data_IF_226116021301
#
_entry.id   IF_226116021301
#
_cell.length_a   1.000
_cell.length_b   1.000
_cell.length_c   1.000
_cell.angle_alpha   90.00
_cell.angle_beta   90.00
_cell.angle_gamma   90.00
#
_symmetry.space_group_name_H-M   'P 1'
#
loop_
_entity.id
_entity.type
_entity.pdbx_description
1 polymer ?
#
# COMPACT_ATOMS: atom_id res chain seq x y z
N UNK A 1 9.77 -8.08 10.00
CA UNK A 1 8.99 -7.27 9.23
C UNK A 1 8.16 -6.17 10.20
N UNK A 2 8.46 -4.96 9.89
CA UNK A 2 8.23 -3.67 10.17
C UNK A 2 6.74 -3.12 10.24
N UNK A 3 6.41 -3.52 8.48
CA UNK A 3 5.21 -3.29 8.33
C UNK A 3 4.96 -3.26 6.62
N UNK A 4 3.54 -3.74 6.22
CA UNK A 4 3.01 -4.24 5.03
C UNK A 4 2.13 -2.98 4.40
N UNK A 5 2.32 -3.05 3.38
CA UNK A 5 1.61 -2.39 2.34
C UNK A 5 0.84 -3.08 0.86
N UNK A 6 -0.73 -3.97 1.45
CA UNK A 6 -0.74 -5.09 0.30
C UNK A 6 0.21 -5.77 0.33
N UNK A 7 0.74 -5.94 -1.17
CA UNK A 7 1.90 -7.13 -0.88
C UNK A 7 3.46 -6.94 -0.43
N UNK A 8 3.66 -5.52 -0.19
CA UNK A 8 4.81 -4.85 -0.17
C UNK A 8 4.96 -5.08 1.42
N UNK A 9 6.17 -5.40 1.81
CA UNK A 9 6.61 -5.36 2.50
C UNK A 9 8.16 -4.83 3.36
N UNK A 10 7.73 -4.00 4.30
CA UNK A 10 8.83 -3.15 4.38
C UNK A 10 9.71 -3.57 5.82
N UNK A 11 11.00 -4.10 5.39
CA UNK A 11 11.85 -4.49 5.99
C UNK A 11 13.22 -3.88 6.22
N UNK A 12 14.31 -4.07 7.44
CA UNK A 12 15.27 -3.58 6.90
C UNK A 12 16.37 -4.15 5.96
N UNK A 13 15.38 -4.77 4.90
CA UNK A 13 16.73 -5.25 3.61
C UNK A 13 15.83 -4.90 2.22
N UNK A 14 15.04 -4.41 2.25
CA UNK A 14 13.67 -4.06 1.07
C UNK A 14 13.80 -2.20 1.48
N UNK A 15 12.98 -1.73 2.25
CA UNK A 15 12.90 -0.06 2.42
C UNK A 15 12.50 0.11 3.73
N UNK A 16 13.36 0.20 4.66
CA UNK A 16 13.68 0.49 5.64
C UNK A 16 13.33 2.33 5.88
N UNK A 17 11.93 2.15 6.71
CA UNK A 17 11.25 3.70 6.94
C UNK A 17 11.96 4.09 8.85
N UNK A 18 12.28 5.41 8.98
CA UNK A 18 12.92 5.57 10.10
C UNK A 18 12.06 6.31 10.64
N UNK A 19 11.17 6.88 10.46
CA UNK A 19 10.08 7.76 10.76
C UNK A 19 8.35 7.25 9.93
N UNK A 20 7.81 7.33 10.89
CA UNK A 20 5.93 7.53 10.54
C UNK A 20 5.18 8.45 11.06
N UNK A 21 4.88 9.72 10.31
CA UNK A 21 3.99 10.15 11.13
C UNK A 21 2.39 10.13 10.57
N UNK A 22 1.79 10.07 11.32
CA UNK A 22 -0.01 9.73 11.09
C UNK A 22 -0.67 10.69 11.35
N UNK A 23 -1.20 11.54 10.23
CA UNK A 23 -1.94 12.80 10.92
C UNK A 23 -3.88 12.03 10.28
N UNK A 24 -4.57 12.40 11.55
CA UNK A 24 -5.74 12.64 11.03
C UNK A 24 -6.67 13.86 11.04
N UNK A 25 -7.41 13.87 10.42
CA UNK A 25 -8.20 15.27 10.47
C UNK A 25 -9.57 14.76 10.40
N UNK A 26 -10.55 15.97 10.86
CA UNK A 26 -11.33 15.85 11.45
C UNK A 26 -12.12 17.26 10.43
N UNK A 27 -13.55 17.07 9.60
CA UNK A 27 -14.18 18.14 8.93
C UNK A 27 -15.75 18.83 9.99
N UNK A 28 -15.10 20.34 10.29
CA UNK A 28 -16.21 20.84 11.03
C UNK A 28 -16.27 22.48 9.96
N UNK A 29 -17.54 22.04 9.76
CA UNK A 29 -18.25 23.29 9.06
C UNK A 29 -18.41 24.81 10.31
N UNK A 30 -18.06 25.81 9.84
CA UNK A 30 -18.02 26.84 11.08
C UNK A 30 -19.01 27.84 10.16
N UNK A 31 -20.21 28.19 11.25
CA UNK A 31 -21.00 29.39 10.58
C UNK A 31 -20.62 30.25 11.45
N UNK A 32 -20.31 31.57 10.69
CA UNK A 32 -20.31 32.93 11.41
C UNK A 32 -21.25 33.53 11.71
N UNK A 33 -21.54 33.94 13.30
CA UNK A 33 -22.15 34.14 13.73
C UNK A 33 -21.58 36.20 14.40
N UNK A 34 -22.55 37.17 14.64
CA UNK A 34 -22.44 38.60 14.58
C UNK A 34 -22.30 38.51 16.36
N UNK A 35 -20.88 39.03 16.85
CA UNK A 35 -20.71 39.12 18.79
C UNK A 35 -20.36 38.14 19.06
N UNK A 36 -20.48 36.81 18.70
CA UNK A 36 -20.08 35.39 19.00
C UNK A 36 -18.78 34.89 18.75
N UNK A 37 -18.71 33.85 19.38
CA UNK A 37 -17.47 32.79 18.20
C UNK A 37 -18.32 32.25 17.80
N UNK A 38 -17.44 31.63 16.18
CA UNK A 38 -18.50 30.84 15.13
C UNK A 38 -19.07 29.14 15.71
N UNK A 39 -20.22 29.17 15.29
CA UNK A 39 -20.41 27.72 15.79
C UNK A 39 -20.44 26.49 15.21
N UNK A 40 -19.83 25.79 15.73
CA UNK A 40 -18.99 24.55 14.69
C UNK A 40 -20.24 23.32 14.45
N UNK A 41 -20.22 22.73 13.42
CA UNK A 41 -21.01 21.77 13.03
C UNK A 41 -19.79 20.12 12.73
N UNK A 42 -20.01 19.27 13.23
CA UNK A 42 -19.32 18.19 13.15
C UNK A 42 -19.62 17.23 11.86
N UNK A 43 -18.64 17.52 10.61
CA UNK A 43 -19.07 16.57 9.33
C UNK A 43 -18.96 15.77 9.04
N UNK A 44 -17.86 14.78 9.67
CA UNK A 44 -17.22 13.68 9.92
C UNK A 44 -15.68 13.36 9.95
N UNK A 45 -14.76 12.36 9.89
CA UNK A 45 -13.71 12.40 9.62
C UNK A 45 -13.26 12.53 8.49
N UNK A 46 -12.20 13.30 8.18
CA UNK A 46 -11.60 13.74 6.46
C UNK A 46 -10.73 12.56 6.48
N UNK A 47 -9.48 12.81 5.28
CA UNK A 47 -8.83 11.95 4.90
C UNK A 47 -7.47 12.08 5.76
N UNK A 48 -7.39 10.44 6.23
CA UNK A 48 -6.13 10.12 6.98
C UNK A 48 -4.77 10.32 6.16
N UNK A 49 -3.73 10.63 6.58
CA UNK A 49 -2.58 10.64 5.84
C UNK A 49 -1.36 10.18 6.88
N UNK A 50 -0.39 9.02 5.70
CA UNK A 50 0.33 8.32 6.42
C UNK A 50 1.80 8.88 6.12
N UNK A 51 2.92 9.27 6.25
CA UNK A 51 3.83 9.62 5.80
C UNK A 51 5.35 8.71 6.53
N UNK A 52 5.71 8.03 5.16
CA UNK A 52 6.94 7.22 5.74
C UNK A 52 7.97 8.01 5.19
N UNK A 53 9.31 8.20 6.14
CA UNK A 53 10.51 8.93 5.86
C UNK A 53 11.57 7.62 6.22
N UNK A 54 12.24 7.91 5.18
CA UNK A 54 13.59 7.09 5.54
C UNK A 54 14.76 7.03 4.35
N UNK A 55 15.63 6.26 4.46
CA UNK A 55 16.99 6.65 3.85
C UNK A 55 17.65 4.90 3.77
N UNK A 56 17.46 4.95 2.03
CA UNK A 56 18.56 3.77 1.70
C UNK A 56 19.60 4.03 1.28
N UNK A 57 20.58 2.84 1.44
CA UNK A 57 21.93 2.69 0.73
C UNK A 57 21.82 1.45 0.05
N UNK A 58 21.93 1.82 -1.30
CA UNK A 58 21.34 0.56 -2.42
C UNK A 58 22.65 -0.83 -2.05
N UNK A 59 24.07 -0.39 -1.37
CA UNK A 59 25.01 -1.17 -1.41
C UNK A 59 24.55 -2.02 -0.36
N UNK A 60 23.98 -1.90 0.63
CA UNK A 60 23.95 -2.42 2.09
C UNK A 60 22.24 -3.27 2.03
N UNK A 61 21.07 -2.60 1.02
CA UNK A 61 19.79 -2.90 1.58
C UNK A 61 18.97 -3.62 -0.32
N UNK A 62 19.71 -3.14 -0.96
CA UNK A 62 19.15 -3.55 -2.50
C UNK A 62 18.15 -2.92 -2.77
N UNK A 63 17.70 -1.41 -1.95
CA UNK A 63 16.00 -1.11 -2.29
C UNK A 63 15.89 -0.32 -3.39
N UNK A 64 16.91 -0.81 -5.07
CA UNK A 64 16.08 0.02 -5.79
C UNK A 64 15.30 -1.17 -6.78
N UNK A 65 15.47 -2.35 -6.66
CA UNK A 65 13.84 -2.92 -6.90
C UNK A 65 12.71 -3.29 -6.27
N UNK A 66 13.24 -2.47 -4.64
CA UNK A 66 11.85 -2.13 -4.04
C UNK A 66 11.29 -1.16 -4.36
N UNK A 67 11.99 -0.31 -4.74
CA UNK A 67 11.24 1.18 -4.84
C UNK A 67 11.10 0.80 -6.14
N UNK A 68 11.49 0.47 -6.87
CA UNK A 68 10.66 0.17 -8.52
C UNK A 68 9.28 -0.57 -8.44
N UNK A 69 9.35 -1.80 -7.30
CA UNK A 69 8.33 -2.60 -6.94
C UNK A 69 6.77 -1.55 -6.45
N UNK A 70 7.75 -0.36 -5.73
CA UNK A 70 6.38 0.21 -5.32
C UNK A 70 5.86 1.24 -5.69
N UNK A 71 6.81 1.94 -6.88
CA UNK A 71 6.36 2.77 -8.07
C UNK A 71 5.15 1.77 -9.04
N UNK A 72 5.45 0.35 -9.45
CA UNK A 72 4.73 -0.18 -10.04
C UNK A 72 3.63 -0.30 -9.56
N UNK A 73 3.40 -0.82 -7.41
CA UNK A 73 1.95 -0.32 -7.23
C UNK A 73 1.21 0.64 -6.96
N UNK A 74 1.65 2.00 -6.60
CA UNK A 74 1.21 3.18 -7.05
C UNK A 74 0.63 3.59 -8.21
N UNK A 75 1.85 2.95 -9.69
CA UNK A 75 0.69 3.05 -11.08
C UNK A 75 -0.38 2.72 -11.12
N UNK A 76 -0.41 1.47 -10.71
CA UNK A 76 -1.95 0.41 -10.60
C UNK A 76 -3.00 1.32 -9.82
N UNK A 77 -2.47 2.61 -8.77
CA UNK A 77 -3.45 3.55 -8.43
C UNK A 77 -4.62 2.45 -7.51
N UNK A 78 -4.36 1.20 -7.10
CA UNK A 78 -5.46 0.31 -5.97
C UNK A 78 -4.59 0.44 -4.43
N UNK A 79 -6.10 0.80 -3.98
CA UNK A 79 -5.95 0.73 -2.04
C UNK A 79 -5.51 -0.75 -2.15
N UNK A 80 -4.28 -0.04 -0.88
CA UNK A 80 -3.78 -1.34 -0.77
C UNK A 80 -3.84 -1.03 1.25
N UNK A 81 -4.02 -2.50 2.15
CA UNK A 81 -4.36 -2.74 3.15
C UNK A 81 -2.78 -2.20 3.90
N UNK A 82 -2.53 -1.15 5.31
CA UNK A 82 -1.98 -0.77 5.52
C UNK A 82 -1.89 -1.41 7.20
N UNK A 83 -1.07 -2.33 7.27
CA UNK A 83 -0.34 -3.47 8.70
C UNK A 83 0.67 -3.13 9.12
N UNK A 84 0.70 -2.70 10.24
CA UNK A 84 2.35 -2.41 11.35
C UNK A 84 2.11 -4.01 11.82
N UNK A 85 3.79 -3.90 11.85
CA UNK A 85 4.56 -5.43 12.26
C UNK A 85 3.67 -5.54 13.62
N UNK A 86 3.30 -4.87 14.42
CA UNK A 86 2.78 -5.42 15.85
C UNK A 86 1.35 -6.12 16.03
N UNK A 87 0.68 -5.79 14.16
CA UNK A 87 -1.01 -6.63 14.30
C UNK A 87 -1.41 -5.10 13.97
N UNK A 88 -1.34 -4.05 14.09
CA UNK A 88 -2.38 -2.66 14.21
C UNK A 88 -2.49 -2.33 12.24
N UNK A 89 -3.55 -2.38 12.50
CA UNK A 89 -4.60 -2.27 11.17
C UNK A 89 -4.83 -0.82 11.08
N UNK A 90 -4.22 0.05 10.11
CA UNK A 90 -4.65 1.07 9.78
C UNK A 90 -5.32 1.51 9.02
N UNK A 91 -5.82 0.50 8.04
CA UNK A 91 -7.14 0.50 6.97
C UNK A 91 -6.73 0.43 5.75
N UNK A 92 -7.30 1.14 4.61
CA UNK A 92 -6.78 0.93 3.20
C UNK A 92 -6.20 2.38 3.11
N UNK A 93 -5.41 2.13 2.12
CA UNK A 93 -4.51 3.53 1.75
C UNK A 93 -3.77 3.62 0.14
N UNK A 94 -3.83 4.26 -0.50
CA UNK A 94 -3.42 4.52 -1.98
C UNK A 94 -2.50 5.46 -1.62
N UNK A 95 -0.95 5.28 -2.54
CA UNK A 95 0.29 6.07 -2.73
C UNK A 95 -0.26 6.99 -3.82
N UNK A 96 -0.04 8.48 -2.59
CA UNK A 96 -0.37 9.61 -3.17
C UNK A 96 0.88 10.39 -3.89
N UNK A 97 1.74 10.01 -3.16
CA UNK A 97 3.35 10.42 -3.90
C UNK A 97 4.38 9.70 -3.31
N UNK A 98 5.30 9.58 -4.33
CA UNK A 98 6.62 8.94 -3.81
C UNK A 98 7.81 9.86 -4.11
N UNK A 99 8.56 10.68 -3.32
CA UNK A 99 9.93 11.67 -3.65
C UNK A 99 11.07 10.87 -2.96
N UNK A 100 11.98 11.19 -4.08
CA UNK A 100 13.19 10.52 -3.94
C UNK A 100 14.30 11.10 -4.02
N UNK A 101 14.82 11.53 -3.03
CA UNK A 101 16.39 13.02 -3.18
C UNK A 101 17.79 11.94 -3.06
N UNK A 102 18.16 11.69 -4.16
CA UNK A 102 19.73 10.89 -4.37
C UNK A 102 20.88 11.73 -4.16
N UNK A 103 21.78 11.58 -3.22
CA UNK A 103 23.01 12.11 -3.02
C UNK A 103 24.25 11.39 -2.83
N UNK A 104 25.11 11.47 -2.96
CA UNK A 104 26.19 10.95 -3.10
C UNK A 104 26.45 9.88 -3.78
N UNK A 105 27.06 10.40 -5.03
CA UNK A 105 27.22 9.71 -6.12
C UNK A 105 28.82 8.91 -6.23
N UNK A 106 28.79 7.97 -6.90
CA UNK A 106 30.29 7.43 -7.05
C UNK A 106 30.80 7.73 -8.64
N UNK A 107 31.70 7.76 -8.89
CA UNK A 107 32.57 8.01 -10.07
C UNK A 107 31.82 7.11 -11.10
N UNK A 108 30.89 5.92 -11.09
CA UNK A 108 30.01 5.27 -11.94
C UNK A 108 28.38 5.66 -12.24
N UNK A 109 28.05 6.93 -11.45
CA UNK A 109 26.68 7.77 -11.21
C UNK A 109 25.80 7.03 -10.40
N UNK A 110 26.22 5.96 -9.32
CA UNK A 110 25.59 5.34 -8.61
C UNK A 110 25.08 5.88 -7.49
N UNK A 111 24.08 6.57 -7.34
CA UNK A 111 24.13 7.22 -5.54
C UNK A 111 24.33 6.46 -4.43
N UNK A 112 25.53 6.47 -3.63
CA UNK A 112 25.67 5.94 -2.14
C UNK A 112 24.11 6.02 -1.36
N UNK A 113 23.30 7.13 -1.19
CA UNK A 113 22.71 7.32 -0.45
C UNK A 113 21.09 8.17 -1.52
N UNK A 114 19.87 7.60 -0.97
CA UNK A 114 18.38 7.79 -1.68
C UNK A 114 17.76 7.78 -0.54
N UNK A 115 16.89 8.89 -0.04
CA UNK A 115 16.23 9.81 0.98
C UNK A 115 15.10 9.37 -0.22
N UNK A 116 14.01 8.68 0.43
CA UNK A 116 12.65 8.64 0.14
C UNK A 116 11.12 9.19 1.21
N UNK A 117 10.62 9.62 0.74
CA UNK A 117 9.17 9.83 1.56
C UNK A 117 8.28 9.54 1.05
N UNK A 118 7.52 8.67 1.44
CA UNK A 118 6.16 8.06 0.62
C UNK A 118 4.77 8.61 1.60
N UNK A 119 4.36 8.94 0.83
CA UNK A 119 2.38 9.93 1.08
C UNK A 119 1.51 8.62 1.20
N UNK A 120 0.43 8.53 1.72
CA UNK A 120 -0.39 7.11 2.09
C UNK A 120 -1.55 7.80 2.15
N UNK A 121 -2.74 8.00 1.72
CA UNK A 121 -4.06 8.51 1.72
C UNK A 121 -5.01 7.36 2.36
N UNK A 122 -5.68 7.36 3.28
CA UNK A 122 -6.75 6.53 3.36
C UNK A 122 -7.69 6.92 2.22
N UNK A 123 -8.58 5.79 2.13
CA UNK A 123 -9.70 5.70 0.77
C UNK A 123 -10.84 5.09 1.75
N UNK A 124 -11.90 5.09 1.53
CA UNK A 124 -13.35 5.02 2.08
C UNK A 124 -13.58 3.08 1.54
N UNK A 125 -12.40 2.72 0.82
CA UNK A 125 -12.65 0.76 0.59
C UNK A 125 -12.67 0.77 2.09
N UNK A 126 -13.84 -0.74 2.19
CA UNK A 126 -13.86 -1.75 3.27
C UNK A 126 -13.03 -2.64 3.25
N UNK A 127 -11.87 -3.00 4.11
CA UNK A 127 -11.43 -4.37 3.87
C UNK A 127 -11.98 -5.40 3.65
N UNK A 128 -13.06 -5.94 4.59
CA UNK A 128 -14.31 -6.58 3.62
C UNK A 128 -14.44 -6.73 2.69
N UNK A 129 -15.01 -5.82 2.12
CA UNK A 129 -15.29 -5.80 0.37
C UNK A 129 -13.87 -6.04 -0.72
N UNK A 130 -12.83 -5.55 -0.16
CA UNK A 130 -11.49 -6.24 -0.88
C UNK A 130 -11.39 -7.36 -0.29
N UNK A 131 -11.59 -8.21 1.00
CA UNK A 131 -11.35 -10.06 0.99
C UNK A 131 -12.33 -10.71 0.34
N UNK A 132 -13.82 -9.85 -0.01
CA UNK A 132 -14.28 -10.51 -0.79
C UNK A 132 -14.30 -10.84 -1.80
N UNK A 133 -14.01 -9.82 -2.50
CA UNK A 133 -13.37 -9.53 -3.98
C UNK A 133 -12.27 -10.70 -4.32
N UNK A 134 -11.39 -10.92 -3.17
CA UNK A 134 -10.02 -11.26 -3.39
C UNK A 134 -10.66 -13.42 -2.77
N UNK A 135 -12.03 -13.26 -2.15
CA UNK A 135 -12.42 -14.58 -1.77
C UNK A 135 -13.23 -15.08 -3.55
N UNK A 136 -13.58 -14.07 -4.23
CA UNK A 136 -14.30 -14.55 -5.72
C UNK A 136 -13.63 -14.70 -6.32
N UNK A 137 -12.40 -14.13 -6.42
CA UNK A 137 -11.57 -14.58 -7.83
C UNK A 137 -10.60 -16.03 -7.18
N UNK A 138 -10.51 -15.91 -5.85
CA UNK A 138 -9.84 -17.65 -5.83
C UNK A 138 -10.98 -18.54 -6.06
N UNK A 139 -12.07 -18.55 -5.97
CA UNK A 139 -13.40 -19.46 -6.39
C UNK A 139 -13.47 -19.75 -7.72
N UNK A 140 -13.35 -18.61 -7.95
CA UNK A 140 -13.20 -18.35 -9.77
C UNK A 140 -12.02 -19.31 -10.38
N UNK A 141 -10.97 -18.96 -9.76
CA UNK A 141 -9.76 -19.86 -9.99
C UNK A 141 -9.76 -21.50 -9.95
N UNK A 142 -10.15 -21.47 -8.60
CA UNK A 142 -10.54 -22.94 -8.16
C UNK A 142 -11.90 -23.64 -9.42
N UNK A 143 -12.45 -22.87 -9.68
CA UNK A 143 -13.26 -23.49 -10.40
C UNK A 143 -12.94 -23.63 -11.59
N UNK A 144 -11.53 -22.65 -12.12
CA UNK A 144 -11.38 -22.86 -13.55
C UNK A 144 -10.33 -24.28 -13.38
N UNK A 145 -9.61 -24.47 -12.71
CA UNK A 145 -8.71 -25.50 -12.17
C UNK A 145 -9.40 -26.64 -12.02
N UNK A 146 -10.61 -26.91 -11.06
CA UNK A 146 -11.48 -28.03 -11.34
C UNK A 146 -11.68 -28.39 -13.02
N UNK A 147 -12.66 -27.33 -13.21
CA UNK A 147 -12.53 -27.77 -15.12
C UNK A 147 -11.51 -28.58 -15.67
N UNK A 148 -10.09 -27.37 -15.35
CA UNK A 148 -9.37 -28.44 -16.71
C UNK A 148 -8.60 -29.44 -15.83
N UNK A 149 -9.10 -29.60 -15.22
CA UNK A 149 -8.30 -31.41 -14.20
C UNK A 149 -9.29 -32.07 -15.22
N UNK A 150 -11.12 -31.86 -14.89
CA UNK A 150 -11.98 -32.65 -15.42
C UNK A 150 -11.96 -33.14 -16.98
N UNK A 151 -11.66 -31.50 -17.86
CA UNK A 151 -11.08 -31.96 -19.09
C UNK A 151 -9.66 -32.95 -19.16
N UNK A 152 -8.57 -32.89 -18.68
CA UNK A 152 -7.78 -34.04 -18.31
C UNK A 152 -8.14 -35.70 -18.38
N UNK A 153 -9.41 -35.66 -17.18
CA UNK A 153 -9.04 -36.92 -16.63
C UNK A 153 -10.86 -37.73 -18.23
N UNK A 154 -11.48 -36.78 -18.69
CA UNK A 154 -12.01 -37.02 -19.99
C UNK A 154 -11.16 -37.44 -20.97
N UNK A 155 -10.46 -36.98 -21.20
CA UNK A 155 -9.17 -36.83 -22.52
C UNK A 155 -8.43 -38.47 -22.30
N UNK A 156 -8.15 -38.33 -20.76
CA UNK A 156 -7.39 -39.71 -20.34
C UNK A 156 -7.82 -41.03 -20.19
N UNK A 157 -9.67 -41.00 -20.41
CA UNK A 157 -10.32 -42.03 -20.43
C UNK A 157 -10.65 -42.48 -22.04
N UNK A 158 -10.73 -41.72 -22.93
CA UNK A 158 -10.74 -41.97 -24.37
C UNK A 158 -9.29 -42.72 -24.79
N UNK A 159 -8.36 -42.37 -24.48
CA UNK A 159 -7.18 -43.47 -24.70
C UNK A 159 -7.01 -44.99 -24.19
N UNK A 160 -7.85 -45.54 -23.64
CA UNK A 160 -8.15 -47.26 -23.06
C UNK A 160 -9.39 -47.67 -23.60
N UNK A 161 -10.44 -47.20 -24.38
CA UNK A 161 -11.51 -47.78 -25.16
C UNK A 161 -11.61 -47.91 -26.32
#
# INVERSE_FOLDING_TARGET
>A
MMMTLGLFVFMLRTIPYQELQYQRSWRHAANSRVGLRPSTQFLGPDSDTVTLSGVLMPELTGGRLSLLALEQMAELGKAWPLIEGSGTIYGVFVVESLSQTKAEFFSSGVCRRNEFTLTLKRTDESLGEMFGSLSDQLSAMQGAAATAAGKVSAAAGGLFS
#
